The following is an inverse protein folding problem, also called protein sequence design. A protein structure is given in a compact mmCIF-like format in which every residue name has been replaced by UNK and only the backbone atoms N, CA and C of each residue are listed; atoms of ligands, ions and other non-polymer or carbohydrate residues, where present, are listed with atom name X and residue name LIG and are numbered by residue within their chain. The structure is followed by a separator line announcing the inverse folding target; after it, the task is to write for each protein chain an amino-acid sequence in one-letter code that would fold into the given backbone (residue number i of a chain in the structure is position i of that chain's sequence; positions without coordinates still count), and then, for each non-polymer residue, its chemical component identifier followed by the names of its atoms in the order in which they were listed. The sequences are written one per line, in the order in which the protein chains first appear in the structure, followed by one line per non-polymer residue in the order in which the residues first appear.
data_IF_387507449811
#
_entry.id   IF_387507449811
#
_cell.length_a   1.000
_cell.length_b   1.000
_cell.length_c   1.000
_cell.angle_alpha   90.00
_cell.angle_beta   90.00
_cell.angle_gamma   90.00
#
_symmetry.space_group_name_H-M   'P 1'
#
loop_
_entity.id
_entity.type
_entity.pdbx_description
1 polymer ?
#
# COMPACT_ATOMS: atom_id res chain seq x y z
N UNK A 1 15.83 -14.50 2.01
CA UNK A 1 17.43 -13.96 1.73
C UNK A 1 17.94 -13.33 0.82
N UNK A 2 17.48 -13.38 -0.75
CA UNK A 2 17.49 -12.61 -1.88
C UNK A 2 16.84 -10.67 -1.72
N UNK A 3 15.67 -10.98 -1.30
CA UNK A 3 15.21 -9.32 -1.12
C UNK A 3 15.98 -8.75 0.03
N UNK A 4 16.64 -9.61 1.06
CA UNK A 4 17.37 -8.86 2.13
C UNK A 4 18.65 -8.34 1.22
N UNK A 5 19.04 -8.86 0.91
CA UNK A 5 20.77 -8.39 0.33
C UNK A 5 20.43 -7.16 -0.82
N UNK A 6 19.28 -7.87 -2.16
CA UNK A 6 19.13 -6.97 -2.67
C UNK A 6 18.67 -5.30 -1.98
N UNK A 7 18.16 -5.35 -0.69
CA UNK A 7 17.38 -3.95 -0.04
C UNK A 7 18.35 -3.25 0.59
N UNK A 8 19.46 -4.31 0.86
CA UNK A 8 20.94 -3.46 1.45
C UNK A 8 21.52 -2.74 0.65
N UNK A 9 21.52 -3.80 -1.03
CA UNK A 9 22.69 -3.00 -1.89
C UNK A 9 21.56 -1.54 -2.49
N UNK A 10 20.48 -1.71 -1.99
CA UNK A 10 19.57 -0.05 -2.47
C UNK A 10 20.01 0.72 -1.63
N UNK A 11 20.24 0.32 0.02
CA UNK A 11 20.26 1.44 0.86
C UNK A 11 21.69 2.33 0.64
N UNK A 12 22.36 1.33 0.01
CA UNK A 12 24.38 1.92 -0.03
C UNK A 12 24.05 2.53 -1.29
N UNK A 13 23.35 2.53 -2.17
CA UNK A 13 23.34 3.02 -3.46
C UNK A 13 22.57 4.40 -3.41
N UNK A 14 21.69 4.84 -2.72
CA UNK A 14 21.05 5.65 -1.59
C UNK A 14 22.31 6.83 -1.22
N UNK A 15 22.75 6.14 -0.34
CA UNK A 15 23.35 6.61 0.84
C UNK A 15 25.17 7.52 -0.16
N UNK A 16 25.11 6.48 -1.27
CA UNK A 16 26.11 7.44 -2.14
C UNK A 16 25.44 8.63 -3.05
N UNK A 17 24.37 8.36 -2.96
CA UNK A 17 23.06 9.56 -4.32
C UNK A 17 23.88 10.90 -3.27
N UNK A 18 23.70 10.64 -1.81
CA UNK A 18 23.33 11.87 -1.51
C UNK A 18 22.47 12.56 -1.06
N UNK A 19 21.02 12.43 -1.52
CA UNK A 19 20.00 12.99 -1.65
C UNK A 19 19.15 13.07 -0.45
N UNK A 20 18.99 14.45 0.39
CA UNK A 20 18.56 14.36 1.20
C UNK A 20 16.81 14.02 1.58
N UNK A 21 16.07 14.28 0.26
CA UNK A 21 14.66 13.35 0.13
C UNK A 21 14.65 12.18 0.17
N UNK A 22 15.60 11.37 -0.07
CA UNK A 22 15.83 9.90 0.08
C UNK A 22 16.00 9.23 1.47
N UNK A 23 16.43 10.06 2.37
CA UNK A 23 16.98 10.06 3.69
C UNK A 23 15.00 9.77 4.41
N UNK A 24 14.48 10.57 4.02
CA UNK A 24 13.06 10.21 4.51
C UNK A 24 12.08 9.12 4.14
N UNK A 25 12.79 8.87 2.60
CA UNK A 25 12.59 7.44 1.99
C UNK A 25 12.96 5.85 3.26
N UNK A 26 13.93 6.21 2.95
CA UNK A 26 14.74 5.07 3.84
C UNK A 26 14.28 4.79 5.06
N UNK A 27 14.76 5.84 6.02
CA UNK A 27 13.62 5.78 7.42
C UNK A 27 12.17 5.17 7.72
N UNK A 28 11.52 5.81 6.26
CA UNK A 28 10.14 5.24 6.44
C UNK A 28 10.31 3.80 5.95
N UNK A 29 11.08 3.13 5.57
CA UNK A 29 11.57 1.43 4.55
C UNK A 29 12.19 1.10 6.01
N UNK A 30 13.02 1.36 6.68
CA UNK A 30 13.71 1.29 7.77
C UNK A 30 12.53 0.59 9.11
N UNK A 31 11.70 1.45 9.11
CA UNK A 31 10.46 1.25 10.29
C UNK A 31 9.54 0.15 9.77
N UNK A 32 8.87 -0.20 8.12
CA UNK A 32 8.32 -0.76 8.02
C UNK A 32 9.43 -2.27 7.77
N UNK A 33 10.25 -2.36 8.08
CA UNK A 33 11.44 -3.44 7.33
C UNK A 33 10.78 -4.95 7.36
N UNK A 34 10.12 -5.00 8.55
CA UNK A 34 9.42 -6.86 9.18
C UNK A 34 8.30 -6.75 7.80
N UNK A 35 7.59 -6.06 7.86
CA UNK A 35 6.12 -6.06 7.15
C UNK A 35 6.65 -6.17 5.30
N UNK A 36 7.48 -5.19 5.29
CA UNK A 36 7.77 -5.14 3.92
C UNK A 36 8.86 -6.84 3.67
N UNK A 37 9.27 -7.23 4.54
CA UNK A 37 10.21 -8.63 4.72
C UNK A 37 9.34 -9.89 4.42
N UNK A 38 8.05 -9.59 5.28
CA UNK A 38 7.11 -10.66 5.16
C UNK A 38 6.02 -10.58 3.64
N UNK A 39 6.52 -9.88 3.06
CA UNK A 39 6.02 -9.80 1.69
C UNK A 39 6.48 -10.89 0.78
N UNK A 40 8.11 -10.76 0.78
CA UNK A 40 8.86 -11.32 -0.02
C UNK A 40 8.71 -13.05 0.26
N UNK A 41 8.33 -13.46 1.57
CA UNK A 41 8.26 -14.89 2.57
C UNK A 41 6.66 -15.35 1.95
N UNK A 42 5.64 -14.47 2.23
CA UNK A 42 4.20 -14.66 2.18
C UNK A 42 3.94 -14.73 1.21
N UNK A 43 4.22 -13.57 0.14
CA UNK A 43 3.49 -13.09 -0.96
C UNK A 43 1.71 -12.76 -0.34
N UNK A 44 1.58 -11.97 0.77
CA UNK A 44 0.43 -11.39 0.89
C UNK A 44 0.82 -9.80 0.80
N UNK A 45 -0.09 -9.58 -0.12
CA UNK A 45 -0.01 -8.20 -0.72
C UNK A 45 -1.41 -7.21 -0.48
N UNK A 46 -1.25 -6.06 0.01
CA UNK A 46 -2.55 -5.05 0.08
C UNK A 46 -3.11 -4.92 -1.13
N UNK A 47 -2.77 -5.32 -2.05
CA UNK A 47 -2.82 -4.94 -3.46
C UNK A 47 -4.73 -5.68 -3.78
N UNK A 48 -5.07 -6.44 -3.33
CA UNK A 48 -6.53 -6.85 -3.00
C UNK A 48 -6.95 -5.36 -2.19
N UNK A 49 -6.68 -5.16 -1.28
CA UNK A 49 -7.54 -4.10 -0.39
C UNK A 49 -7.31 -2.97 -1.15
N UNK A 50 -6.48 -2.35 -1.73
CA UNK A 50 -6.38 -1.19 -2.17
C UNK A 50 -6.96 -0.83 -3.66
N UNK A 51 -7.47 -2.58 -4.36
CA UNK A 51 -8.22 -2.56 -5.64
C UNK A 51 -9.49 -2.10 -5.08
N UNK A 52 -9.81 -3.33 -3.93
CA UNK A 52 -11.31 -2.47 -3.25
C UNK A 52 -11.32 -1.43 -2.60
N UNK A 53 -10.65 -0.64 -2.20
CA UNK A 53 -10.66 0.84 -2.21
C UNK A 53 -11.30 1.63 -2.85
N UNK A 54 -10.29 1.48 -3.92
CA UNK A 54 -10.37 2.31 -5.62
C UNK A 54 -11.88 2.24 -6.12
N UNK A 55 -12.10 0.31 -5.92
CA UNK A 55 -13.92 0.51 -6.10
C UNK A 55 -15.00 1.23 -5.29
N UNK A 56 -14.63 1.37 -4.08
CA UNK A 56 -15.65 2.18 -2.86
C UNK A 56 -15.10 3.61 -3.31
N UNK A 57 -14.48 4.65 -3.61
CA UNK A 57 -13.87 5.71 -4.09
C UNK A 57 -14.61 5.95 -4.95
N UNK A 58 -14.45 5.14 -6.53
CA UNK A 58 -15.09 5.59 -7.72
C UNK A 58 -17.04 5.27 -7.36
N UNK A 59 -17.39 4.50 -6.34
CA UNK A 59 -18.69 4.38 -6.41
C UNK A 59 -18.99 5.37 -5.43
N UNK A 60 -18.63 5.70 -4.42
CA UNK A 60 -18.72 7.39 -3.80
C UNK A 60 -18.57 8.20 -4.39
N UNK A 61 -17.62 8.52 -5.50
CA UNK A 61 -17.70 9.98 -6.14
C UNK A 61 -18.99 9.63 -7.66
N UNK A 62 -19.59 8.35 -8.20
CA UNK A 62 -20.68 8.42 -8.51
C UNK A 62 -22.02 9.21 -7.99
N UNK A 63 -21.96 8.85 -7.07
CA UNK A 63 -23.26 9.38 -5.94
C UNK A 63 -23.09 10.27 -5.27
N UNK A 64 -21.94 11.25 -5.67
CA UNK A 64 -21.74 12.60 -4.81
C UNK A 64 -21.45 12.76 -3.56
N UNK A 65 -21.10 11.45 -2.92
CA UNK A 65 -20.71 11.25 -1.45
C UNK A 65 -21.68 10.20 -1.10
N UNK A 66 -21.71 10.06 -0.01
CA UNK A 66 -22.57 8.72 0.86
C UNK A 66 -23.83 9.58 1.49
N UNK A 67 -25.31 9.77 1.56
CA UNK A 67 -26.14 10.70 2.08
C UNK A 67 -26.86 9.66 3.12
N UNK A 68 -26.81 8.29 2.70
CA UNK A 68 -27.38 6.95 3.49
C UNK A 68 -26.57 5.68 3.38
N UNK A 69 -25.72 5.59 4.69
CA UNK A 69 -24.92 4.82 4.63
C UNK A 69 -25.54 3.18 4.72
N UNK A 70 -26.35 3.00 5.66
CA UNK A 70 -27.36 1.82 4.88
C UNK A 70 -27.13 1.11 3.86
N UNK A 71 -27.84 2.16 2.86
CA UNK A 71 -28.15 1.97 1.23
C UNK A 71 -26.76 1.57 0.26
N UNK A 72 -25.80 2.50 1.10
CA UNK A 72 -24.30 2.36 0.61
C UNK A 72 -23.94 1.43 0.61
N UNK A 73 -24.11 0.61 1.97
CA UNK A 73 -23.43 -0.84 1.75
C UNK A 73 -24.09 -1.90 1.70
N UNK A 74 -25.40 -1.50 1.94
CA UNK A 74 -26.00 -2.13 1.17
C UNK A 74 -26.11 -2.54 -0.74
N UNK A 75 -25.83 -1.67 -1.48
CA UNK A 75 -25.07 -1.02 -2.84
C UNK A 75 -23.84 -1.92 -3.01
N UNK A 76 -23.19 -1.69 -2.09
CA UNK A 76 -21.68 -2.01 -1.79
C UNK A 76 -21.35 -3.38 -2.00
N UNK A 77 -22.11 -4.36 -1.25
CA UNK A 77 -21.94 -5.54 -1.06
C UNK A 77 -22.52 -6.16 -1.82
N UNK A 78 -23.94 -5.65 -2.51
CA UNK A 78 -24.50 -6.45 -3.82
C UNK A 78 -23.90 -6.71 -4.90
N UNK A 79 -22.64 -5.18 -5.03
CA UNK A 79 -21.79 -5.09 -6.47
C UNK A 79 -20.45 -5.63 -6.25
N UNK A 80 -19.34 -5.48 -5.21
CA UNK A 80 -18.77 -5.90 -5.09
C UNK A 80 -17.98 -7.37 -3.77
N UNK A 81 -19.25 -7.38 -3.33
CA UNK A 81 -19.52 -8.72 -2.27
C UNK A 81 -19.83 -10.21 -2.98
#
# INVERSE_FOLDING_TARGET
TVAITKLAHWYNDVDKLGIKSFNTIMNTVKINYDSILNYFDKRSTNASAESFNAKIKAFRNQYRGVRKVDFFLFRLTKLFA
#
